data_IF_182038808051
#
_entry.id   IF_182038808051
#
_cell.length_a   1.000
_cell.length_b   1.000
_cell.length_c   1.000
_cell.angle_alpha   90.00
_cell.angle_beta   90.00
_cell.angle_gamma   90.00
#
_symmetry.space_group_name_H-M   'P 1'
#
loop_
_entity.id
_entity.type
_entity.pdbx_description
1 polymer ?
#
# COMPACT_ATOMS: atom_id res chain seq x y z
N UNK A 1 -8.78 -3.30 -4.96
CA UNK A 1 -7.96 -3.49 -5.12
C UNK A 1 -6.93 -4.72 -5.27
N UNK A 2 -7.14 -5.49 -5.91
CA UNK A 2 -6.06 -6.19 -7.15
C UNK A 2 -5.66 -5.73 -8.10
N UNK A 3 -6.08 -5.03 -8.70
CA UNK A 3 -6.54 -3.69 -10.27
C UNK A 3 -5.45 -3.03 -9.64
N UNK A 4 -5.69 -2.40 -8.59
CA UNK A 4 -4.43 -0.85 -8.45
C UNK A 4 -2.84 -1.66 -7.72
N UNK A 5 -2.74 -3.00 -7.36
CA UNK A 5 -1.50 -3.71 -6.96
C UNK A 5 -0.78 -3.99 -8.24
N UNK A 6 -1.41 -4.55 -8.94
CA UNK A 6 -1.11 -5.06 -10.69
C UNK A 6 -0.89 -3.87 -11.30
N UNK A 7 -1.27 -2.71 -11.60
CA UNK A 7 -1.41 -1.37 -12.38
C UNK A 7 0.01 -0.59 -11.49
N UNK A 8 0.26 -0.79 -10.21
CA UNK A 8 1.09 0.14 -10.04
C UNK A 8 2.52 -0.58 -9.68
N UNK A 9 2.52 -2.24 -9.64
CA UNK A 9 3.67 -3.44 -9.85
C UNK A 9 4.65 -2.54 -11.27
N UNK A 10 3.01 -2.73 -12.57
CA UNK A 10 3.57 -2.26 -14.07
C UNK A 10 4.41 -1.32 -14.37
N UNK A 11 4.27 -0.05 -13.58
CA UNK A 11 4.78 1.02 -13.41
C UNK A 11 6.07 1.59 -12.59
N UNK A 12 5.68 0.29 -11.61
CA UNK A 12 7.30 0.54 -11.02
C UNK A 12 8.42 -0.11 -11.60
N UNK A 13 8.14 -1.52 -12.42
CA UNK A 13 9.22 -2.03 -13.52
C UNK A 13 9.62 -1.32 -14.18
N UNK A 14 8.77 -0.70 -15.35
CA UNK A 14 8.91 0.29 -15.96
C UNK A 14 9.71 1.78 -15.44
N UNK A 15 9.82 2.43 -14.58
CA UNK A 15 10.86 3.10 -14.05
C UNK A 15 11.88 2.12 -13.41
N UNK A 16 12.00 0.92 -13.35
CA UNK A 16 13.09 0.40 -12.60
C UNK A 16 13.84 -0.17 -14.08
N UNK A 17 13.68 -0.46 -15.32
CA UNK A 17 14.13 -0.11 -16.74
C UNK A 17 14.75 0.90 -17.35
N UNK A 18 14.22 1.68 -16.74
CA UNK A 18 14.42 3.55 -17.25
C UNK A 18 16.21 3.19 -17.36
N UNK A 19 16.61 3.89 -17.77
CA UNK A 19 18.47 4.54 -17.93
C UNK A 19 18.92 4.93 -16.61
N UNK A 20 17.89 5.91 -16.27
CA UNK A 20 18.46 6.04 -14.66
C UNK A 20 18.42 5.36 -13.78
N UNK A 21 19.72 5.18 -13.04
CA UNK A 21 20.00 4.20 -11.68
C UNK A 21 19.13 4.67 -10.36
N UNK A 22 17.94 4.18 -10.26
CA UNK A 22 17.41 4.51 -9.20
C UNK A 22 18.52 3.55 -8.09
N UNK A 23 18.39 4.29 -6.89
CA UNK A 23 19.68 3.79 -5.67
C UNK A 23 18.92 3.36 -4.32
N UNK A 24 17.77 3.84 -4.61
CA UNK A 24 16.65 3.88 -2.94
C UNK A 24 15.19 3.84 -3.27
N UNK A 25 14.35 2.85 -3.11
CA UNK A 25 12.74 3.26 -2.70
C UNK A 25 12.12 3.53 -1.40
N UNK A 26 11.34 4.39 -1.75
CA UNK A 26 10.44 4.97 -0.52
C UNK A 26 9.06 4.41 -0.99
N UNK A 27 8.13 3.81 0.20
CA UNK A 27 7.03 3.63 -0.81
C UNK A 27 6.39 3.93 0.32
N UNK A 28 4.98 4.48 0.51
CA UNK A 28 3.70 4.34 1.56
C UNK A 28 3.88 2.81 1.74
N UNK A 29 3.25 2.85 2.96
CA UNK A 29 3.11 1.50 3.94
C UNK A 29 1.83 0.56 3.29
N UNK A 30 0.87 0.80 2.80
CA UNK A 30 -0.59 0.60 1.73
C UNK A 30 0.11 0.09 0.52
N UNK A 31 1.73 0.84 0.21
CA UNK A 31 2.05 0.41 -1.44
C UNK A 31 3.41 -0.44 -1.06
N UNK A 32 3.17 -1.21 0.52
CA UNK A 32 4.04 -1.90 0.62
C UNK A 32 4.81 -3.14 -0.53
N UNK A 33 3.67 -3.69 -0.92
CA UNK A 33 3.90 -4.62 -1.86
C UNK A 33 4.96 -4.35 -3.06
N UNK A 34 5.60 -3.22 -3.57
CA UNK A 34 6.29 -2.85 -4.27
C UNK A 34 7.99 -3.12 -3.51
N UNK A 35 8.10 -3.45 -2.40
CA UNK A 35 9.43 -3.52 -1.70
C UNK A 35 9.79 -4.89 -2.06
N UNK A 36 9.21 -5.92 -2.75
CA UNK A 36 9.37 -6.80 -3.35
C UNK A 36 10.26 -6.86 -4.02
N UNK A 37 9.67 -6.14 -5.22
CA UNK A 37 10.32 -6.01 -6.35
C UNK A 37 11.50 -4.89 -6.40
N UNK A 38 11.66 -4.34 -5.54
CA UNK A 38 12.98 -3.36 -5.22
C UNK A 38 13.89 -4.47 -4.06
N UNK A 39 13.40 -5.35 -3.50
CA UNK A 39 14.18 -6.39 -3.11
C UNK A 39 14.66 -7.06 -3.99
N UNK A 40 14.43 -7.83 -5.08
CA UNK A 40 14.75 -8.82 -5.91
C UNK A 40 15.78 -8.23 -7.25
N UNK A 41 15.72 -6.78 -6.81
CA UNK A 41 16.79 -5.55 -7.88
C UNK A 41 17.98 -5.30 -6.82
N UNK A 42 17.78 -5.61 -5.92
CA UNK A 42 19.04 -5.60 -4.48
C UNK A 42 18.67 -3.82 -4.23
N UNK A 43 17.89 -3.55 -4.57
CA UNK A 43 17.43 -2.27 -3.95
C UNK A 43 17.09 -1.91 -2.68
N UNK A 44 17.87 -0.22 -1.89
CA UNK A 44 17.24 -0.18 -0.89
C UNK A 44 15.97 0.03 -0.85
N UNK A 45 15.50 -0.40 0.48
CA UNK A 45 14.21 0.17 0.62
C UNK A 45 13.64 1.22 1.98
N UNK A 46 12.59 1.72 2.12
CA UNK A 46 11.89 2.04 2.99
C UNK A 46 10.68 2.18 3.38
N UNK A 47 9.84 2.15 4.14
CA UNK A 47 8.68 2.54 4.36
C UNK A 47 8.11 3.88 5.03
N UNK A 48 6.99 4.69 4.49
CA UNK A 48 6.61 5.86 5.06
C UNK A 48 5.25 5.69 5.21
N UNK A 49 4.15 6.00 6.69
CA UNK A 49 2.85 6.26 6.72
C UNK A 49 2.41 7.17 6.55
N UNK A 50 2.12 7.94 5.51
CA UNK A 50 1.02 8.96 5.15
C UNK A 50 0.56 8.62 6.07
N UNK A 51 -0.47 8.26 6.78
CA UNK A 51 -1.86 8.27 7.79
C UNK A 51 -1.62 8.86 8.84
N UNK A 52 -2.48 9.59 9.65
CA UNK A 52 -2.29 10.59 10.66
C UNK A 52 -2.70 9.10 11.79
N UNK A 53 -2.41 9.37 12.96
CA UNK A 53 -2.10 8.44 14.04
C UNK A 53 -4.00 7.69 14.31
N UNK A 54 -5.01 9.21 14.05
CA UNK A 54 -6.47 8.80 13.80
C UNK A 54 -6.73 7.82 12.49
N UNK A 55 -6.09 7.89 11.90
CA UNK A 55 -6.58 6.95 10.67
C UNK A 55 -6.04 5.52 10.90
N UNK A 56 -5.53 5.68 11.51
CA UNK A 56 -4.10 4.07 11.65
C UNK A 56 -4.64 3.57 12.51
N UNK A 57 -5.14 4.83 13.59
CA UNK A 57 -5.76 3.44 15.07
C UNK A 57 -7.04 3.32 14.26
N UNK A 58 -7.99 3.81 14.16
CA UNK A 58 -9.43 3.61 13.13
C UNK A 58 -9.22 2.01 12.33
N UNK A 59 -8.17 2.10 11.64
CA UNK A 59 -7.75 1.19 10.44
C UNK A 59 -7.72 -0.58 11.51
N UNK A 60 -6.75 -0.15 12.74
CA UNK A 60 -6.40 -1.86 13.15
C UNK A 60 -7.41 -1.79 14.30
N UNK A 61 -8.64 -0.89 14.22
CA UNK A 61 -10.11 -1.05 15.55
C UNK A 61 -11.21 -1.86 14.43
N UNK A 62 -11.34 -1.39 12.53
CA UNK A 62 -11.98 -2.20 12.02
C UNK A 62 -12.07 -4.07 12.61
N UNK A 63 -11.37 -4.89 12.84
CA UNK A 63 -11.72 -5.76 13.24
C UNK A 63 -12.71 -6.23 14.58
N UNK A 64 -12.62 -5.05 15.76
CA UNK A 64 -13.01 -4.76 16.58
C UNK A 64 -14.71 -4.52 16.32
N UNK A 65 -14.28 -3.10 15.87
CA UNK A 65 -15.92 -2.50 15.50
C UNK A 65 -16.81 -3.69 14.72
N UNK A 66 -16.35 -4.62 13.97
CA UNK A 66 -16.99 -5.70 13.46
C UNK A 66 -17.72 -6.60 14.16
N UNK A 67 -16.67 -7.43 14.80
CA UNK A 67 -17.14 -7.84 16.16
C UNK A 67 -17.95 -7.36 16.98
N UNK A 68 -18.51 -6.07 17.30
CA UNK A 68 -18.96 -5.62 17.96
C UNK A 68 -20.73 -5.11 17.25
N UNK A 69 -20.77 -5.26 16.10
CA UNK A 69 -21.67 -4.82 14.75
C UNK A 69 -22.06 -3.48 14.67
N UNK A 70 -21.06 -2.96 14.72
CA UNK A 70 -20.84 -1.57 14.91
C UNK A 70 -20.69 -1.13 13.20
N UNK A 71 -19.83 -1.94 12.48
CA UNK A 71 -19.33 -2.06 10.79
C UNK A 71 -19.65 -3.40 10.52
N UNK A 72 -20.80 -3.33 9.52
CA UNK A 72 -20.89 -4.90 8.75
C UNK A 72 -19.68 -5.30 8.22
N UNK A 73 -19.59 -6.71 8.01
CA UNK A 73 -18.65 -7.48 7.42
C UNK A 73 -18.72 -7.12 5.89
N UNK A 74 -19.89 -6.68 5.37
CA UNK A 74 -19.88 -6.68 4.03
C UNK A 74 -18.94 -5.38 3.23
N UNK A 75 -18.05 -5.55 2.27
CA UNK A 75 -17.27 -5.04 1.24
C UNK A 75 -18.32 -3.81 0.73
N UNK A 76 -18.75 -3.09 2.06
CA UNK A 76 -19.72 -1.29 1.16
C UNK A 76 -18.33 -0.81 1.55
N UNK A 77 -17.62 0.18 0.54
CA UNK A 77 -17.00 1.50 0.58
C UNK A 77 -16.05 1.86 1.58
N UNK A 78 -15.14 0.94 1.66
CA UNK A 78 -14.40 1.26 2.08
C UNK A 78 -12.93 2.28 1.34
N UNK A 79 -13.59 3.93 1.14
CA UNK A 79 -12.61 5.31 0.78
C UNK A 79 -12.38 4.76 -0.90
N UNK A 80 -12.99 4.61 -1.78
CA UNK A 80 -12.45 5.55 -2.84
C UNK A 80 -13.57 6.14 -4.09
N UNK A 81 -13.76 7.28 -4.12
CA UNK A 81 -14.46 7.85 -4.74
C UNK A 81 -13.62 7.47 -6.37
N UNK A 82 -14.93 7.55 -7.22
CA UNK A 82 -14.51 6.74 -8.84
C UNK A 82 -14.21 7.96 -9.33
#
# INVERSE_FOLDING_TARGET
>A
MFMMISKSRSSFNKLMNDDEKITCVLVDSFLAWNMEAAAELGIKRATICCLSATQLLSIFDIPKLIQHGVIDNQEGDLFFPE
#
